data_IF_187305158741
#
_entry.id   IF_187305158741
#
_cell.length_a   1.000
_cell.length_b   1.000
_cell.length_c   1.000
_cell.angle_alpha   90.00
_cell.angle_beta   90.00
_cell.angle_gamma   90.00
#
_symmetry.space_group_name_H-M   'P 1'
#
loop_
_entity.id
_entity.type
_entity.pdbx_description
1 polymer ?
#
# COMPACT_ATOMS: atom_id res chain seq x y z
N UNK A 1 14.45 -16.82 -2.65
CA UNK A 1 12.93 -16.19 -2.32
C UNK A 1 12.91 -15.02 -2.05
N UNK A 2 12.18 -14.03 -1.94
CA UNK A 2 11.64 -12.94 -2.16
C UNK A 2 10.92 -12.48 -0.83
N UNK A 3 10.85 -11.45 0.25
CA UNK A 3 9.59 -11.28 1.16
C UNK A 3 9.46 -9.65 0.61
N UNK A 4 8.18 -9.10 0.64
CA UNK A 4 7.50 -8.45 -0.20
C UNK A 4 7.17 -7.93 2.04
N UNK A 5 7.48 -6.16 2.02
CA UNK A 5 6.84 -6.02 3.68
C UNK A 5 5.51 -5.05 3.42
N UNK A 6 4.41 -5.85 3.86
CA UNK A 6 3.27 -4.98 4.17
C UNK A 6 3.34 -3.71 4.99
N UNK A 7 3.18 -2.54 4.76
CA UNK A 7 2.86 -1.44 6.18
C UNK A 7 2.04 -0.36 5.52
N UNK A 8 2.00 0.27 6.20
CA UNK A 8 0.55 1.70 6.51
C UNK A 8 -0.58 1.15 5.64
N UNK A 9 -1.25 2.15 5.49
CA UNK A 9 -2.61 2.29 5.22
C UNK A 9 -3.40 1.30 4.42
N UNK A 10 -4.67 0.64 3.78
CA UNK A 10 -5.12 0.10 2.77
C UNK A 10 -4.34 0.30 1.52
N UNK A 11 -4.66 1.30 1.07
CA UNK A 11 -3.25 2.12 0.08
C UNK A 11 -2.10 1.28 -0.62
N UNK A 12 -1.46 1.94 0.75
CA UNK A 12 -0.23 1.24 0.80
C UNK A 12 0.24 -0.27 0.45
N UNK A 13 -0.62 -0.97 1.01
CA UNK A 13 -0.51 -2.15 1.21
C UNK A 13 -1.14 -2.79 -0.13
N UNK A 14 -1.99 -2.64 -0.51
CA UNK A 14 -2.49 -2.62 -1.92
C UNK A 14 -1.47 -2.12 -3.09
N UNK A 15 -0.44 -1.50 -3.23
CA UNK A 15 0.76 -1.14 -3.98
C UNK A 15 1.72 -2.68 -3.95
N UNK A 16 1.95 -2.51 -2.42
CA UNK A 16 2.96 -3.45 -1.90
C UNK A 16 2.62 -5.16 -2.06
N UNK A 17 1.24 -5.55 -2.10
CA UNK A 17 1.23 -6.01 -2.72
C UNK A 17 0.92 -6.91 -4.37
N UNK A 18 0.13 -5.51 -4.95
CA UNK A 18 0.93 -5.43 -6.81
C UNK A 18 2.05 -6.05 -6.88
N UNK A 19 3.39 -5.87 -5.94
CA UNK A 19 4.48 -5.53 -6.29
C UNK A 19 4.85 -7.38 -6.12
N UNK A 20 4.26 -7.84 -4.86
CA UNK A 20 4.57 -9.03 -4.62
C UNK A 20 3.93 -9.71 -5.99
N UNK A 21 2.48 -9.71 -6.00
CA UNK A 21 1.71 -10.78 -7.60
C UNK A 21 2.54 -10.33 -8.49
N UNK A 22 3.33 -8.90 -9.08
CA UNK A 22 4.16 -9.13 -10.01
C UNK A 22 5.40 -9.71 -10.44
N UNK A 23 6.02 -10.21 -8.86
CA UNK A 23 7.24 -10.61 -8.51
C UNK A 23 6.94 -12.22 -8.68
N UNK A 24 5.54 -13.32 -8.01
CA UNK A 24 5.48 -14.12 -8.87
C UNK A 24 4.79 -14.14 -10.15
N UNK A 25 4.43 -13.12 -10.64
CA UNK A 25 4.18 -13.62 -12.50
C UNK A 25 5.48 -13.56 -13.65
N UNK A 26 6.63 -12.93 -12.64
CA UNK A 26 8.01 -13.05 -12.98
C UNK A 26 8.71 -14.28 -12.52
N UNK A 27 8.01 -14.94 -12.04
CA UNK A 27 8.58 -16.54 -12.09
C UNK A 27 9.44 -16.67 -10.66
N UNK A 28 9.46 -15.40 -9.72
CA UNK A 28 10.14 -15.19 -8.54
C UNK A 28 9.36 -16.00 -7.36
N UNK A 29 9.80 -16.40 -6.93
CA UNK A 29 9.22 -17.13 -5.24
C UNK A 29 9.35 -16.18 -4.58
N UNK A 30 8.21 -15.82 -3.38
CA UNK A 30 7.79 -14.39 -3.08
C UNK A 30 6.75 -14.56 -2.32
N UNK A 31 7.00 -14.43 -0.81
CA UNK A 31 5.82 -14.33 0.14
C UNK A 31 5.89 -12.73 0.95
N UNK A 32 4.91 -13.01 1.70
CA UNK A 32 4.96 -11.28 2.22
C UNK A 32 4.93 -10.93 3.74
N UNK A 33 5.03 -10.23 4.59
CA UNK A 33 5.99 -9.82 6.06
C UNK A 33 4.62 -8.76 6.04
N UNK A 34 3.71 -9.13 7.23
CA UNK A 34 2.71 -8.30 8.02
C UNK A 34 3.27 -7.87 8.70
N UNK A 35 4.62 -8.42 9.88
CA UNK A 35 5.18 -7.80 11.07
C UNK A 35 4.92 -6.02 11.46
N UNK A 36 5.45 -5.46 10.71
CA UNK A 36 4.77 -4.26 10.49
C UNK A 36 3.74 -3.97 11.88
N UNK A 37 2.80 -4.52 11.41
CA UNK A 37 0.95 -4.02 11.82
C UNK A 37 1.66 -4.57 13.58
N UNK A 38 2.58 -5.14 13.80
CA UNK A 38 2.38 -5.82 15.29
C UNK A 38 3.12 -4.61 16.37
N UNK A 39 3.56 -3.70 15.68
CA UNK A 39 4.19 -2.52 16.32
C UNK A 39 4.30 -1.33 16.21
N UNK A 40 3.19 -0.93 15.20
CA UNK A 40 2.35 -0.13 14.90
C UNK A 40 0.73 0.13 14.95
N UNK A 41 0.48 1.46 15.59
CA UNK A 41 -1.15 1.34 15.65
C UNK A 41 -1.73 2.19 14.83
N UNK A 42 -0.89 2.67 13.50
CA UNK A 42 -0.99 3.74 12.95
C UNK A 42 -1.88 2.96 11.97
N UNK A 43 -3.15 3.70 11.46
CA UNK A 43 -4.46 3.34 10.65
C UNK A 43 -5.05 2.29 11.08
N UNK A 44 -5.72 1.29 10.45
CA UNK A 44 -6.99 0.00 10.86
C UNK A 44 -6.08 -1.16 10.65
N UNK A 45 -4.72 -1.08 10.79
CA UNK A 45 -3.73 -2.51 10.61
C UNK A 45 -3.52 -2.88 9.39
N UNK A 46 -3.97 -4.50 9.42
CA UNK A 46 -3.91 -5.09 8.24
C UNK A 46 -5.07 -5.39 7.51
N UNK A 47 -5.36 -4.16 6.34
CA UNK A 47 -6.93 -4.60 6.08
C UNK A 47 -7.06 -5.76 5.13
N UNK A 48 -5.59 -5.92 4.05
CA UNK A 48 -6.12 -6.32 2.79
C UNK A 48 -6.98 -7.46 2.61
N UNK A 49 -6.75 -8.52 4.04
CA UNK A 49 -7.79 -9.65 3.81
C UNK A 49 -9.35 -9.03 4.04
N UNK A 50 -9.18 -8.43 5.03
CA UNK A 50 -10.81 -8.10 5.53
C UNK A 50 -11.58 -7.43 4.37
N UNK A 51 -10.77 -6.51 3.70
CA UNK A 51 -11.51 -5.49 2.61
C UNK A 51 -11.89 -7.06 1.54
N UNK A 52 -10.64 -7.40 1.49
CA UNK A 52 -10.82 -8.25 -0.14
C UNK A 52 -11.10 -9.69 -0.30
N UNK A 53 -10.73 -10.17 1.14
CA UNK A 53 -11.64 -11.77 1.04
C UNK A 53 -10.53 -12.67 0.93
N UNK A 54 -9.26 -12.44 0.61
CA UNK A 54 -7.71 -13.09 -0.12
C UNK A 54 -6.88 -13.40 1.16
N UNK A 55 -6.46 -14.63 0.91
CA UNK A 55 -5.09 -15.04 2.48
C UNK A 55 -3.94 -14.55 1.93
N UNK A 56 -3.26 -14.43 2.70
CA UNK A 56 -1.58 -13.87 2.43
C UNK A 56 -1.01 -14.94 2.95
N UNK A 57 0.27 -15.47 1.32
CA UNK A 57 1.12 -16.40 1.79
C UNK A 57 2.48 -15.55 2.19
N UNK A 58 2.45 -15.86 3.70
CA UNK A 58 3.20 -15.33 4.82
C UNK A 58 4.77 -15.82 4.59
N UNK A 59 5.58 -14.78 5.29
CA UNK A 59 7.10 -15.45 5.52
C UNK A 59 7.27 -15.82 6.47
N UNK A 60 8.01 -17.21 6.46
CA UNK A 60 8.53 -17.73 7.79
C UNK A 60 9.08 -16.70 8.54
N UNK A 61 8.87 -16.86 10.06
CA UNK A 61 9.60 -16.48 10.90
C UNK A 61 11.10 -15.91 10.84
N UNK A 62 11.73 -17.33 10.26
CA UNK A 62 12.96 -17.42 10.76
C UNK A 62 13.73 -17.10 9.11
N UNK A 63 12.64 -16.85 8.26
CA UNK A 63 13.11 -16.35 6.30
C UNK A 63 13.39 -14.45 6.91
N UNK A 64 11.85 -14.41 7.34
CA UNK A 64 12.24 -12.84 7.71
C UNK A 64 13.27 -12.22 8.87
N UNK A 65 13.89 -13.44 9.58
CA UNK A 65 15.05 -13.00 10.70
C UNK A 65 16.33 -12.87 9.56
N UNK A 66 16.44 -13.99 8.43
CA UNK A 66 17.62 -14.00 7.85
C UNK A 66 17.47 -13.09 6.87
N UNK A 67 16.67 -12.45 6.22
CA UNK A 67 16.43 -11.77 5.22
C UNK A 67 16.40 -10.33 5.48
N UNK A 68 15.02 -10.26 6.21
CA UNK A 68 15.06 -8.61 6.74
C UNK A 68 15.65 -8.19 8.40
N UNK A 69 14.76 -7.29 8.70
CA UNK A 69 15.55 -6.55 9.99
C UNK A 69 14.89 -7.46 10.64
N UNK A 70 15.43 -7.43 12.16
CA UNK A 70 14.57 -7.63 13.72
C UNK A 70 13.72 -6.45 14.24
N UNK A 71 13.00 -6.47 13.72
CA UNK A 71 11.96 -5.24 13.86
C UNK A 71 11.86 -5.04 15.35
N UNK A 72 12.03 -6.21 16.26
CA UNK A 72 11.27 -6.04 17.73
C UNK A 72 13.14 -5.78 18.51
N UNK A 73 14.12 -6.37 17.94
CA UNK A 73 15.02 -5.99 19.03
C UNK A 73 15.73 -4.57 19.28
N UNK A 74 15.77 -3.68 20.28
CA UNK A 74 16.17 -2.63 20.38
C UNK A 74 17.92 -2.80 20.27
N UNK A 75 18.49 -3.69 20.44
CA UNK A 75 19.91 -3.55 19.78
C UNK A 75 19.95 -4.00 18.12
N UNK A 76 19.03 -4.13 17.14
CA UNK A 76 19.62 -4.16 16.08
C UNK A 76 18.81 -2.19 15.90
N UNK A 77 17.69 -2.08 16.47
CA UNK A 77 17.64 -0.62 16.44
C UNK A 77 18.72 0.01 16.41
N UNK A 78 19.25 -0.06 17.70
CA UNK A 78 20.86 1.12 17.72
C UNK A 78 21.68 0.54 16.89
N UNK A 79 21.99 -0.52 16.29
CA UNK A 79 23.19 -1.21 15.15
C UNK A 79 22.88 -0.77 13.89
N UNK A 80 21.93 -0.68 13.21
CA UNK A 80 20.57 -0.08 12.19
C UNK A 80 21.42 1.38 12.02
N UNK A 81 21.35 2.32 12.98
CA UNK A 81 22.23 3.57 13.35
C UNK A 81 23.56 4.22 12.68
N UNK A 82 24.17 2.76 13.44
CA UNK A 82 25.42 2.84 13.02
C UNK A 82 26.16 2.04 11.74
N UNK A 83 25.37 1.03 11.96
CA UNK A 83 26.32 -0.23 10.93
C UNK A 83 25.07 -0.82 9.15
N UNK A 84 25.88 -0.39 8.59
CA UNK A 84 24.92 -0.87 7.20
C UNK A 84 23.95 -1.71 7.37
N UNK A 85 22.54 -1.53 6.54
CA UNK A 85 21.80 -2.88 6.12
C UNK A 85 22.65 -3.93 5.86
N UNK A 86 21.43 -5.19 6.00
CA UNK A 86 22.13 -6.78 5.87
C UNK A 86 21.97 -6.05 3.85
N UNK A 87 22.74 -7.39 3.09
CA UNK A 87 23.25 -6.88 1.85
C UNK A 87 21.59 -7.14 1.10
N UNK A 88 20.65 -8.05 1.66
CA UNK A 88 19.48 -8.97 1.39
C UNK A 88 18.20 -7.81 1.86
N UNK A 89 18.64 -6.95 2.59
CA UNK A 89 17.45 -5.73 2.89
C UNK A 89 17.46 -4.53 2.07
N UNK A 90 16.32 -4.40 1.39
CA UNK A 90 16.22 -3.56 0.36
C UNK A 90 15.16 -2.38 0.00
N UNK A 91 15.31 -1.26 0.90
CA UNK A 91 14.66 -0.47 0.99
C UNK A 91 14.56 0.56 0.24
N UNK A 92 13.36 1.24 0.02
CA UNK A 92 12.86 3.04 -0.37
C UNK A 92 11.58 3.89 0.27
N UNK A 93 12.62 4.65 0.72
CA UNK A 93 11.21 5.74 1.31
C UNK A 93 11.76 6.68 1.34
N UNK A 94 10.73 7.83 1.46
CA UNK A 94 10.70 9.17 1.87
C UNK A 94 10.34 9.41 -0.25
N UNK A 95 11.23 10.33 -0.66
CA UNK A 95 11.08 10.77 -1.93
C UNK A 95 11.41 9.82 -2.98
N UNK A 96 12.22 8.60 -2.61
CA UNK A 96 12.17 7.46 -3.74
C UNK A 96 11.21 6.64 -3.60
N UNK A 97 10.18 6.72 -2.75
CA UNK A 97 9.09 6.13 -2.58
C UNK A 97 8.56 5.96 -3.94
N UNK A 98 7.90 6.80 -4.60
CA UNK A 98 7.54 6.88 -5.87
C UNK A 98 8.24 6.75 -7.09
N UNK A 99 9.28 6.28 -7.12
CA UNK A 99 10.26 5.68 -8.30
C UNK A 99 9.98 4.67 -8.82
N UNK A 100 10.33 4.25 -9.88
CA UNK A 100 10.28 3.31 -10.56
C UNK A 100 11.55 2.74 -10.60
N UNK A 101 12.30 1.18 -9.97
CA UNK A 101 13.61 0.63 -9.55
C UNK A 101 13.24 -1.17 -10.02
N UNK A 102 13.65 -1.33 -11.44
CA UNK A 102 13.58 -2.17 -12.51
C UNK A 102 13.88 -3.63 -11.71
N UNK A 103 15.17 -3.64 -10.89
CA UNK A 103 15.93 -4.03 -10.10
C UNK A 103 15.79 -4.88 -9.83
N UNK A 104 14.06 -4.77 -8.74
CA UNK A 104 13.86 -5.68 -8.29
C UNK A 104 13.35 -7.04 -8.86
N UNK A 105 13.36 -6.81 -10.11
CA UNK A 105 12.83 -8.31 -10.59
C UNK A 105 14.35 -8.96 -11.07
N UNK A 106 15.17 -8.48 -10.62
CA UNK A 106 16.24 -9.31 -11.17
C UNK A 106 17.18 -9.90 -9.82
N UNK A 107 16.56 -8.84 -8.72
CA UNK A 107 16.75 -9.93 -7.08
C UNK A 107 16.09 -11.28 -7.27
N UNK A 108 17.28 -12.41 -6.22
CA UNK A 108 16.53 -13.78 -6.00
C UNK A 108 16.34 -13.51 -4.53
N UNK A 109 17.34 -13.33 -3.67
CA UNK A 109 17.18 -13.07 -2.45
C UNK A 109 17.08 -11.90 -1.97
N UNK A 110 15.90 -11.39 -1.34
CA UNK A 110 15.82 -10.01 -1.21
C UNK A 110 14.64 -9.88 -0.16
N UNK A 111 14.75 -9.07 0.79
CA UNK A 111 13.79 -8.11 2.28
C UNK A 111 13.46 -6.92 1.26
N UNK A 112 12.03 -6.42 0.31
CA UNK A 112 11.91 -5.64 0.00
C UNK A 112 10.69 -4.43 0.94
N UNK A 113 11.42 -3.99 1.20
CA UNK A 113 10.60 -2.72 2.26
C UNK A 113 10.34 -1.36 1.60
N UNK A 114 9.41 -0.80 1.41
CA UNK A 114 8.88 0.50 0.59
C UNK A 114 7.42 0.37 0.53
N UNK A 115 7.19 1.59 -0.39
CA UNK A 115 5.65 2.09 -0.24
C UNK A 115 5.36 1.55 -2.22
N UNK A 116 6.38 1.73 -3.26
CA UNK A 116 6.36 0.89 -4.53
C UNK A 116 5.10 1.15 -4.90
N UNK A 117 4.99 2.70 -4.79
CA UNK A 117 3.51 3.32 -5.38
C UNK A 117 4.27 3.73 -7.05
N UNK A 118 3.82 3.09 -8.03
CA UNK A 118 4.32 3.00 -9.45
C UNK A 118 4.04 1.66 -10.14
N UNK A 119 2.97 2.72 -10.88
CA UNK A 119 2.23 1.13 -11.42
C UNK A 119 3.21 0.71 -12.60
N UNK A 120 4.10 0.81 -12.82
CA UNK A 120 5.00 0.16 -13.68
C UNK A 120 5.37 -1.23 -13.03
N UNK A 121 5.42 -1.10 -11.75
CA UNK A 121 5.73 -2.43 -11.38
C UNK A 121 4.49 -4.10 -11.59
N UNK A 122 3.74 -3.69 -12.13
CA UNK A 122 2.36 -4.16 -12.00
C UNK A 122 1.68 -4.39 -13.30
N UNK A 123 1.87 -3.37 -14.03
CA UNK A 123 1.20 -2.99 -15.76
C UNK A 123 0.62 -4.79 -16.92
N UNK A 124 1.93 -5.45 -16.49
CA UNK A 124 1.41 -6.99 -17.26
C UNK A 124 1.19 -7.52 -16.48
N UNK A 125 0.43 -7.03 -15.41
CA UNK A 125 -0.85 -8.09 -14.09
C UNK A 125 -1.94 -7.45 -13.86
N UNK A 126 -2.16 -5.95 -14.64
CA UNK A 126 -3.08 -5.00 -14.17
C UNK A 126 -4.75 -5.56 -14.20
N UNK A 127 -5.05 -6.36 -14.97
CA UNK A 127 -6.42 -7.09 -14.96
C UNK A 127 -6.71 -7.84 -13.62
N UNK A 128 -5.68 -8.89 -14.09
CA UNK A 128 -5.39 -9.63 -12.55
C UNK A 128 -5.78 -8.78 -10.85
N UNK A 129 -5.11 -7.57 -10.65
CA UNK A 129 -5.35 -7.02 -9.77
C UNK A 129 -6.55 -6.47 -9.64
N UNK A 130 -7.23 -5.61 -10.35
CA UNK A 130 -8.68 -5.28 -10.94
C UNK A 130 -9.14 -6.54 -10.21
N UNK A 131 -9.67 -7.25 -11.09
CA UNK A 131 -10.02 -9.16 -10.06
C UNK A 131 -9.94 -8.96 -8.74
N UNK A 132 -8.64 -8.98 -8.21
CA UNK A 132 -8.25 -9.23 -6.84
C UNK A 132 -9.04 -8.08 -5.98
N UNK A 133 -8.95 -6.99 -6.65
CA UNK A 133 -9.60 -5.99 -5.60
C UNK A 133 -10.64 -5.21 -5.72
N UNK A 134 -11.86 -6.24 -6.64
CA UNK A 134 -13.17 -6.08 -6.74
C UNK A 134 -13.18 -6.53 -4.99
N UNK A 135 -14.05 -5.05 -4.69
CA UNK A 135 -14.84 -5.30 -3.61
C UNK A 135 -16.29 -6.59 -3.73
N UNK A 136 -16.26 -6.75 -2.31
CA UNK A 136 -17.82 -7.78 -2.36
C UNK A 136 -18.69 -6.82 -1.98
N UNK A 137 -20.12 -7.61 -2.67
CA UNK A 137 -21.27 -7.14 -2.94
C UNK A 137 -21.53 -6.00 -1.86
N UNK A 138 -22.27 -5.09 -2.08
CA UNK A 138 -22.70 -4.18 -0.90
C UNK A 138 -24.08 -4.60 -0.43
N UNK A 139 -24.04 -5.37 0.96
CA UNK A 139 -24.85 -5.71 1.61
C UNK A 139 -25.91 -4.74 2.82
N UNK A 140 -25.37 -3.81 3.50
CA UNK A 140 -26.59 -2.72 3.34
C UNK A 140 -27.28 -1.86 2.76
N UNK A 141 -28.55 -1.85 3.51
CA UNK A 141 -29.21 -1.38 2.41
C UNK A 141 -29.29 -0.08 1.93
N UNK A 142 -28.81 0.89 3.20
CA UNK A 142 -28.21 2.19 2.77
C UNK A 142 -27.05 2.38 1.46
N UNK A 143 -26.06 1.37 1.71
CA UNK A 143 -25.17 1.52 0.45
C UNK A 143 -25.11 0.69 -0.76
N UNK A 144 -26.32 -0.09 -0.63
CA UNK A 144 -27.42 -0.50 -1.98
C UNK A 144 -27.58 0.74 -2.47
N UNK A 145 -28.31 1.53 -2.34
CA UNK A 145 -29.24 2.18 -2.25
C UNK A 145 -28.53 3.74 -2.75
N UNK A 146 -27.47 4.09 -1.85
CA UNK A 146 -26.31 4.88 -2.43
C UNK A 146 -25.62 4.60 -3.76
N UNK A 147 -25.47 3.44 -3.94
CA UNK A 147 -24.74 3.11 -5.28
C UNK A 147 -25.34 3.06 -6.34
N UNK A 148 -26.54 2.57 -6.13
CA UNK A 148 -28.27 2.71 -7.03
C UNK A 148 -28.20 4.33 -7.87
N UNK A 149 -28.47 5.03 -6.76
CA UNK A 149 -28.69 6.62 -6.96
C UNK A 149 -27.59 6.93 -7.47
N UNK A 150 -26.06 6.80 -7.53
CA UNK A 150 -25.10 6.78 -7.94
C UNK A 150 -24.70 6.88 -9.43
N UNK A 151 -25.27 5.66 -9.84
CA UNK A 151 -25.36 4.34 -11.02
C UNK A 151 -26.81 5.23 -12.21
N UNK A 152 -27.48 6.25 -11.40
CA UNK A 152 -28.61 6.76 -12.29
C UNK A 152 -28.33 8.25 -12.43
N UNK A 153 -27.45 8.83 -11.80
CA UNK A 153 -26.95 10.17 -11.99
C UNK A 153 -25.49 10.37 -12.28
N UNK A 154 -25.17 11.22 -12.91
CA UNK A 154 -23.70 11.88 -13.48
C UNK A 154 -23.27 12.68 -11.56
N UNK A 155 -22.27 11.31 -11.25
CA UNK A 155 -22.02 11.66 -10.04
C UNK A 155 -20.55 11.73 -9.26
N UNK A 156 -20.54 12.84 -8.73
CA UNK A 156 -19.25 13.15 -8.26
C UNK A 156 -18.63 13.10 -6.79
N UNK A 157 -17.88 12.28 -6.36
CA UNK A 157 -17.35 11.86 -5.39
C UNK A 157 -16.05 13.25 -4.54
N UNK A 158 -16.99 13.57 -3.39
CA UNK A 158 -15.58 14.37 -3.01
C UNK A 158 -14.95 14.42 -1.71
N UNK A 159 -13.65 13.72 -1.78
CA UNK A 159 -12.72 13.44 -0.76
C UNK A 159 -12.26 14.52 0.29
N UNK A 160 -13.10 14.78 1.26
CA UNK A 160 -11.87 15.25 2.46
C UNK A 160 -11.05 14.72 3.78
N UNK A 161 -9.99 15.21 3.32
CA UNK A 161 -9.03 14.56 4.10
C UNK A 161 -8.89 15.47 5.48
N UNK A 162 -9.26 14.99 6.55
CA UNK A 162 -8.79 15.82 7.92
C UNK A 162 -8.05 15.04 8.77
N UNK A 163 -8.41 14.30 9.53
CA UNK A 163 -7.97 13.22 10.48
C UNK A 163 -6.33 13.25 11.14
N UNK A 164 -5.52 13.11 10.28
CA UNK A 164 -4.02 12.57 11.10
C UNK A 164 -3.47 14.11 9.75
N UNK A 165 -4.40 14.37 8.95
CA UNK A 165 -3.40 15.65 8.21
C UNK A 165 -3.46 16.77 8.53
N UNK A 166 -4.54 17.51 9.87
CA UNK A 166 -4.63 18.27 10.19
C UNK A 166 -3.45 18.41 11.44
N UNK A 167 -2.70 17.36 11.86
CA UNK A 167 -1.91 17.74 12.72
C UNK A 167 -0.14 17.38 11.87
N UNK A 168 -0.41 17.53 10.64
CA UNK A 168 0.80 17.47 10.21
C UNK A 168 1.21 18.45 9.36
N UNK A 169 2.37 19.26 9.82
CA UNK A 169 2.62 20.56 9.23
C UNK A 169 2.82 21.02 7.39
N UNK A 170 2.98 19.71 6.74
CA UNK A 170 3.43 20.01 5.29
C UNK A 170 2.01 19.98 4.66
N UNK A 171 0.72 19.46 5.42
CA UNK A 171 -0.16 18.64 4.66
C UNK A 171 -1.31 19.11 5.18
N UNK A 172 -1.23 19.68 6.10
CA UNK A 172 -2.19 20.69 6.71
C UNK A 172 -2.58 21.98 6.21
N UNK A 173 -3.98 22.70 5.53
CA UNK A 173 -4.53 23.06 4.98
C UNK A 173 -4.15 23.59 3.45
N UNK A 174 -3.63 22.79 3.00
CA UNK A 174 -3.30 22.38 1.74
C UNK A 174 -4.79 22.47 0.50
N UNK A 175 -5.82 21.71 0.73
CA UNK A 175 -7.17 21.62 0.15
C UNK A 175 -8.11 22.41 1.52
N UNK A 176 -7.97 23.85 1.52
CA UNK A 176 -9.24 24.48 1.78
C UNK A 176 -10.45 24.29 1.46
N UNK A 177 -12.25 24.86 1.97
CA UNK A 177 -12.75 25.09 1.13
C UNK A 177 -12.98 25.50 0.02
N UNK A 178 -11.84 26.63 -0.52
CA UNK A 178 -11.69 27.04 -1.84
C UNK A 178 -11.53 26.38 -2.69
N UNK A 179 -10.90 25.99 -2.42
CA UNK A 179 -10.36 24.54 -3.37
C UNK A 179 -11.37 23.96 -3.81
N UNK A 180 -11.83 23.11 -2.62
CA UNK A 180 -13.18 22.19 -3.38
C UNK A 180 -14.53 23.09 -3.92
N UNK A 181 -14.44 24.20 -3.38
CA UNK A 181 -15.54 24.95 -4.74
C UNK A 181 -15.24 25.46 -6.05
N UNK A 182 -13.63 25.63 -5.92
CA UNK A 182 -12.97 25.98 -7.28
C UNK A 182 -13.29 24.28 -8.03
N UNK A 183 -12.73 23.32 -7.01
CA UNK A 183 -12.71 22.05 -8.01
C UNK A 183 -14.59 21.45 -8.48
N UNK A 184 -15.05 21.38 -7.59
CA UNK A 184 -16.48 20.85 -7.83
C UNK A 184 -17.05 22.05 -8.97
N UNK A 185 -16.91 23.99 -9.15
CA UNK A 185 -17.25 24.27 -10.35
C UNK A 185 -16.77 23.80 -11.77
N UNK A 186 -15.19 23.57 -11.55
CA UNK A 186 -14.79 23.11 -12.39
C UNK A 186 -15.75 21.78 -13.05
N UNK A 187 -15.60 20.84 -12.57
CA UNK A 187 -16.25 19.59 -12.92
C UNK A 187 -17.74 19.95 -13.09
N UNK A 188 -18.29 20.64 -12.78
CA UNK A 188 -19.87 20.84 -12.95
C UNK A 188 -19.71 21.34 -14.73
N UNK A 189 -18.67 22.04 -14.99
CA UNK A 189 -18.67 22.86 -16.49
C UNK A 189 -18.36 21.74 -17.16
N UNK A 190 -17.78 20.64 -17.29
CA UNK A 190 -17.27 19.50 -17.89
C UNK A 190 -17.68 18.49 -18.08
N UNK A 191 -18.96 18.32 -16.93
CA UNK A 191 -19.91 17.27 -17.03
C UNK A 191 -21.10 17.86 -17.09
#
# INVERSE_FOLDING_TARGET
MMIVRLMGGLGNQMFQYALYRALLAHGKEATVDTSWFAYHDAHNGLELPAVYGFSLAMAPPEQRKALGEDMGSLFWRAFHKYIRHKPSFYAKYGVEAVGYFPEVFDFDEKYLSGYWQNERYFTGIADELRLLYSFPALTEEENVRAAGEMERAESVSIHVRLGDYQNEPLLSGICDAGYYARALARVKAEV
#
